data_IF_387250189342
#
_entry.id   IF_387250189342
#
_cell.length_a   1.000
_cell.length_b   1.000
_cell.length_c   1.000
_cell.angle_alpha   90.00
_cell.angle_beta   90.00
_cell.angle_gamma   90.00
#
_symmetry.space_group_name_H-M   'P 1'
#
loop_
_entity.id
_entity.type
_entity.pdbx_description
1 polymer ?
#
# COMPACT_ATOMS: atom_id res chain seq x y z
N UNK A 1 4.76 17.91 -25.97
CA UNK A 1 4.80 17.76 -24.92
C UNK A 1 3.80 16.48 -24.17
N UNK A 2 4.35 15.33 -23.59
CA UNK A 2 3.70 14.41 -23.10
C UNK A 2 3.18 14.46 -22.15
N UNK A 3 1.56 14.50 -22.18
CA UNK A 3 0.74 14.75 -20.72
C UNK A 3 0.38 13.38 -19.75
N UNK A 4 0.23 12.44 -20.86
CA UNK A 4 0.09 11.02 -20.18
C UNK A 4 1.51 9.87 -20.76
N UNK A 5 1.63 9.13 -20.09
CA UNK A 5 1.95 7.73 -20.60
C UNK A 5 0.75 6.70 -20.47
N UNK A 6 -0.14 6.70 -21.54
CA UNK A 6 -1.54 5.72 -21.54
C UNK A 6 -0.95 4.29 -22.14
N UNK A 7 -1.04 3.39 -21.44
CA UNK A 7 -0.94 2.39 -22.22
C UNK A 7 -2.03 1.75 -22.93
N UNK A 8 -2.50 1.29 -24.09
CA UNK A 8 -3.62 1.01 -24.32
C UNK A 8 -4.24 -0.44 -24.35
N UNK A 9 -3.33 -1.12 -23.66
CA UNK A 9 -3.90 -2.75 -23.42
C UNK A 9 -3.14 -3.27 -21.95
N UNK A 10 -3.91 -3.95 -21.73
CA UNK A 10 -2.95 -4.64 -20.23
C UNK A 10 -1.63 -4.96 -19.89
N UNK A 11 -0.77 -5.35 -21.47
CA UNK A 11 0.74 -5.52 -21.33
C UNK A 11 1.24 -4.75 -22.31
N UNK A 12 0.85 -3.59 -22.51
CA UNK A 12 1.53 -2.56 -23.05
C UNK A 12 1.83 -1.43 -22.59
N UNK A 13 2.49 -1.21 -21.48
CA UNK A 13 2.24 -0.02 -20.53
C UNK A 13 3.93 0.07 -21.65
N UNK A 14 4.21 1.89 -21.46
CA UNK A 14 5.22 2.27 -22.55
C UNK A 14 6.28 2.01 -22.12
N UNK A 15 7.03 1.40 -20.64
CA UNK A 15 8.31 0.79 -20.25
C UNK A 15 8.18 -0.16 -19.71
N UNK A 16 7.06 -0.87 -19.97
CA UNK A 16 6.86 -2.53 -19.53
C UNK A 16 7.97 -3.15 -19.65
N UNK A 17 8.42 -4.39 -18.33
CA UNK A 17 9.51 -4.92 -18.83
C UNK A 17 10.82 -4.38 -18.80
N UNK A 18 11.14 -3.46 -19.19
CA UNK A 18 12.44 -2.51 -18.91
C UNK A 18 13.36 -2.22 -18.25
N UNK A 19 13.72 -4.41 -18.24
CA UNK A 19 14.64 -4.72 -17.03
C UNK A 19 15.74 -3.90 -16.37
N UNK A 20 16.15 -3.14 -17.13
CA UNK A 20 17.62 -2.62 -17.39
C UNK A 20 17.44 -0.83 -17.26
N UNK A 21 16.54 -0.48 -16.70
CA UNK A 21 16.18 0.59 -16.57
C UNK A 21 16.48 1.47 -14.85
N UNK A 22 16.96 2.07 -14.75
CA UNK A 22 17.14 2.19 -13.57
C UNK A 22 16.95 3.85 -13.26
N UNK A 23 16.93 4.61 -13.67
CA UNK A 23 16.44 6.01 -13.56
C UNK A 23 15.03 6.62 -14.94
N UNK A 24 14.33 7.26 -14.30
CA UNK A 24 13.38 8.29 -15.51
C UNK A 24 13.77 9.78 -15.06
N UNK A 25 13.52 10.28 -15.90
CA UNK A 25 13.00 12.02 -15.70
C UNK A 25 11.52 11.91 -16.59
N UNK A 26 10.67 12.49 -15.63
CA UNK A 26 9.15 13.13 -16.58
C UNK A 26 9.32 13.89 -16.89
N UNK A 27 8.84 14.93 -18.19
CA UNK A 27 8.28 16.54 -18.27
C UNK A 27 7.88 16.94 -17.34
N UNK A 28 7.84 18.23 -17.29
CA UNK A 28 7.06 19.43 -16.68
C UNK A 28 5.66 18.69 -17.38
N UNK A 29 4.44 19.01 -16.37
CA UNK A 29 3.47 18.89 -16.52
C UNK A 29 2.28 17.35 -17.19
N UNK A 30 3.18 16.45 -16.92
CA UNK A 30 2.95 15.22 -16.73
C UNK A 30 1.34 14.79 -15.81
N UNK A 31 0.34 14.88 -16.39
CA UNK A 31 -0.67 14.53 -15.05
C UNK A 31 -1.35 13.05 -15.01
N UNK A 32 -0.63 11.78 -15.72
CA UNK A 32 -0.90 10.78 -15.39
C UNK A 32 0.56 9.48 -15.78
N UNK A 33 0.11 8.38 -15.19
CA UNK A 33 0.92 7.20 -14.80
C UNK A 33 -0.08 6.11 -15.35
N UNK A 34 -0.39 5.48 -16.88
CA UNK A 34 -0.92 5.24 -16.84
C UNK A 34 -0.36 3.47 -16.72
N UNK A 35 -1.63 2.52 -16.80
CA UNK A 35 -2.05 0.56 -16.71
C UNK A 35 -0.56 0.42 -17.03
N UNK A 36 -0.05 -0.13 -16.21
CA UNK A 36 1.77 -1.02 -16.62
C UNK A 36 2.62 -0.66 -17.26
N UNK A 37 2.92 1.19 -16.72
CA UNK A 37 3.78 1.94 -17.44
C UNK A 37 5.29 1.14 -17.17
N UNK A 38 5.56 1.15 -15.92
CA UNK A 38 6.64 0.38 -15.64
C UNK A 38 6.38 -0.70 -14.85
N UNK A 39 5.69 -1.69 -15.33
CA UNK A 39 5.36 -3.30 -14.30
C UNK A 39 6.75 -3.43 -14.98
N UNK A 40 7.09 -4.79 -13.73
CA UNK A 40 8.46 -5.28 -14.05
C UNK A 40 10.10 -4.40 -14.48
N UNK A 41 9.81 -3.48 -14.33
CA UNK A 41 11.23 -2.66 -14.43
C UNK A 41 12.05 -2.99 -13.19
N UNK A 42 12.51 -3.88 -12.79
CA UNK A 42 13.11 -4.46 -12.19
C UNK A 42 14.36 -4.23 -11.39
N UNK A 43 15.30 -3.32 -12.46
CA UNK A 43 16.28 -2.31 -11.67
C UNK A 43 15.69 -0.91 -11.63
N UNK A 44 15.07 0.07 -11.65
CA UNK A 44 14.36 0.71 -11.16
C UNK A 44 14.26 1.08 -9.70
N UNK A 45 15.73 1.92 -9.21
CA UNK A 45 15.53 2.26 -8.33
C UNK A 45 15.29 3.85 -7.70
N UNK A 46 14.78 5.00 -8.37
CA UNK A 46 13.98 5.99 -7.62
C UNK A 46 13.16 6.51 -9.05
N UNK A 47 12.08 6.97 -8.05
CA UNK A 47 11.73 7.57 -9.34
C UNK A 47 10.73 8.79 -8.63
N UNK A 48 10.68 9.72 -9.29
CA UNK A 48 10.65 11.30 -9.43
C UNK A 48 9.27 11.22 -9.68
N UNK A 49 8.37 11.49 -9.37
CA UNK A 49 6.93 12.15 -10.03
C UNK A 49 6.82 13.21 -9.83
N UNK A 50 6.57 14.06 -11.33
CA UNK A 50 5.86 15.68 -10.93
C UNK A 50 4.49 15.37 -10.42
N UNK A 51 4.95 17.01 -9.37
CA UNK A 51 3.49 17.61 -8.66
C UNK A 51 1.80 17.75 -9.63
N UNK A 52 2.31 17.91 -10.67
CA UNK A 52 1.25 17.64 -11.94
C UNK A 52 0.61 16.87 -12.00
N UNK A 53 1.20 15.40 -11.14
CA UNK A 53 0.34 14.11 -11.61
C UNK A 53 -0.95 13.82 -10.39
N UNK A 54 -1.74 13.56 -11.46
CA UNK A 54 -2.96 13.45 -10.54
C UNK A 54 -3.81 11.90 -10.41
N UNK A 55 -3.30 11.14 -11.21
CA UNK A 55 -3.79 9.47 -11.99
C UNK A 55 -2.55 9.11 -11.61
N UNK A 56 -2.28 7.89 -11.28
CA UNK A 56 -1.76 6.73 -11.42
C UNK A 56 -2.44 5.26 -11.66
N UNK A 57 -2.08 4.20 -12.32
CA UNK A 57 -3.12 3.31 -13.08
C UNK A 57 -2.62 2.19 -12.50
N UNK A 58 -3.67 1.01 -12.52
CA UNK A 58 -2.94 -0.26 -11.88
C UNK A 58 -1.68 -0.64 -12.63
N UNK A 59 -1.34 -1.49 -11.76
CA UNK A 59 -0.02 -2.25 -11.74
C UNK A 59 1.46 -1.51 -12.66
N UNK A 60 1.32 -0.05 -12.53
CA UNK A 60 1.99 1.37 -12.80
C UNK A 60 3.68 1.08 -12.34
N UNK A 61 3.46 0.42 -11.01
CA UNK A 61 5.03 0.08 -10.64
C UNK A 61 5.34 -1.33 -10.01
N UNK A 62 4.44 -1.76 -10.28
CA UNK A 62 4.46 -3.72 -10.08
C UNK A 62 5.32 -3.96 -10.96
N UNK A 63 6.29 -5.01 -9.35
CA UNK A 63 7.35 -5.48 -9.58
C UNK A 63 8.97 -4.62 -9.87
N UNK A 64 8.52 -3.67 -9.79
CA UNK A 64 9.80 -3.13 -9.66
C UNK A 64 10.83 -3.30 -8.27
N UNK A 65 11.54 -4.42 -8.22
CA UNK A 65 12.33 -4.84 -7.10
C UNK A 65 13.33 -3.56 -6.33
N UNK A 66 13.60 -3.07 -7.24
CA UNK A 66 14.98 -2.07 -6.18
C UNK A 66 14.82 -0.57 -6.29
N UNK A 67 13.20 -0.12 -6.55
CA UNK A 67 12.40 0.74 -6.02
C UNK A 67 12.34 0.95 -4.48
N UNK A 68 13.09 2.24 -3.86
CA UNK A 68 13.41 1.79 -2.53
C UNK A 68 12.34 2.91 -1.82
N UNK A 69 12.09 3.94 -2.81
CA UNK A 69 11.14 4.85 -2.07
C UNK A 69 10.48 5.84 -3.19
N UNK A 70 9.06 5.92 -2.96
CA UNK A 70 8.50 7.02 -3.71
C UNK A 70 7.35 8.24 -2.64
N UNK A 71 7.52 9.56 -3.38
CA UNK A 71 6.74 10.18 -2.99
C UNK A 71 5.27 10.67 -3.93
N UNK A 72 4.61 10.15 -3.33
CA UNK A 72 2.60 10.58 -4.03
C UNK A 72 2.76 11.93 -4.34
N UNK A 73 2.64 12.56 -5.09
CA UNK A 73 2.32 14.33 -5.43
C UNK A 73 0.71 14.36 -4.47
N UNK A 74 0.81 15.44 -3.96
CA UNK A 74 -0.47 15.97 -3.53
C UNK A 74 -1.49 16.15 -4.78
N UNK A 75 -2.83 16.21 -4.71
CA UNK A 75 -4.00 15.66 -5.62
C UNK A 75 -3.73 14.42 -6.16
N UNK A 76 -3.38 13.46 -5.73
CA UNK A 76 -3.57 12.12 -6.14
C UNK A 76 -4.65 11.81 -5.57
N UNK A 77 -5.62 11.61 -5.12
CA UNK A 77 -7.05 10.80 -4.38
C UNK A 77 -7.35 9.32 -4.22
N UNK A 78 -6.42 8.76 -5.22
CA UNK A 78 -6.40 7.48 -5.42
C UNK A 78 -5.48 6.44 -5.22
N UNK A 79 -4.83 5.48 -4.99
CA UNK A 79 -4.05 4.36 -4.87
C UNK A 79 -4.39 3.10 -5.61
N UNK A 80 -4.30 2.78 -6.44
CA UNK A 80 -4.58 2.12 -7.73
C UNK A 80 -4.33 0.69 -7.08
N UNK A 81 -5.13 -0.53 -7.17
CA UNK A 81 -4.77 -1.98 -7.15
C UNK A 81 -3.40 -2.53 -7.69
N UNK A 82 -2.53 -3.40 -6.90
CA UNK A 82 -1.59 -3.47 -7.20
C UNK A 82 -0.41 -2.78 -7.94
N UNK A 83 -0.56 -0.92 -7.21
CA UNK A 83 0.41 0.01 -7.96
C UNK A 83 1.66 -0.54 -7.36
N UNK A 84 2.30 -0.93 -6.16
CA UNK A 84 3.65 -1.38 -5.50
C UNK A 84 3.89 -2.50 -5.35
N UNK A 85 2.93 -4.01 -5.59
CA UNK A 85 2.91 -4.72 -5.34
C UNK A 85 4.54 -5.69 -6.05
N UNK A 86 4.82 -6.37 -4.91
CA UNK A 86 5.97 -7.15 -4.95
C UNK A 86 7.31 -6.00 -5.11
N UNK A 87 7.08 -5.13 -5.48
CA UNK A 87 8.39 -3.87 -4.48
C UNK A 87 9.09 -4.03 -3.90
N UNK A 88 10.05 -4.98 -3.42
CA UNK A 88 10.72 -5.62 -2.26
C UNK A 88 11.30 -4.52 -1.63
N UNK A 89 11.96 -3.74 -2.59
CA UNK A 89 13.01 -2.80 -1.99
C UNK A 89 12.45 -1.62 -1.47
N UNK A 90 11.02 -1.36 -1.36
CA UNK A 90 10.49 -0.24 -1.36
C UNK A 90 10.17 -0.16 0.34
N UNK A 91 10.92 0.67 0.67
CA UNK A 91 10.58 1.00 2.10
C UNK A 91 10.27 2.78 2.92
N UNK A 92 10.17 3.18 1.65
CA UNK A 92 9.65 4.70 1.81
C UNK A 92 8.61 4.85 1.32
N UNK A 93 7.29 5.34 1.45
CA UNK A 93 6.40 5.52 1.22
C UNK A 93 5.55 7.05 1.60
N UNK A 94 5.99 8.20 0.65
CA UNK A 94 4.89 9.39 1.35
C UNK A 94 3.70 9.66 0.80
N UNK A 95 2.71 9.44 1.78
CA UNK A 95 1.25 9.46 0.96
C UNK A 95 0.48 11.22 0.89
N UNK A 96 -0.14 11.44 0.20
CA UNK A 96 -0.41 12.72 0.06
C UNK A 96 -2.09 12.63 0.94
N UNK A 97 -2.06 14.30 1.81
CA UNK A 97 -3.13 14.52 2.12
C UNK A 97 -4.59 14.60 1.50
N UNK A 98 -4.42 14.46 0.36
CA UNK A 98 -5.29 14.59 -0.17
C UNK A 98 -6.13 13.05 -0.62
N UNK A 99 -5.65 11.66 -0.21
CA UNK A 99 -5.39 10.65 -0.81
C UNK A 99 -7.18 10.03 0.08
N UNK A 100 -7.71 9.52 -0.84
CA UNK A 100 -9.07 8.92 -0.20
C UNK A 100 -9.23 7.66 -0.12
N UNK A 101 -8.36 6.79 -1.05
CA UNK A 101 -8.67 5.50 -1.41
C UNK A 101 -7.16 4.77 -1.53
N UNK A 102 -7.31 3.52 -0.86
CA UNK A 102 -5.88 2.76 -1.19
C UNK A 102 -6.62 1.20 -1.75
N UNK A 103 -6.66 0.68 -2.91
CA UNK A 103 -6.76 -0.38 -3.62
C UNK A 103 -6.14 -2.03 -3.62
N UNK A 104 -6.87 -2.76 -3.83
CA UNK A 104 -5.99 -3.81 -3.12
C UNK A 104 -4.86 -4.50 -3.51
N UNK A 105 -4.23 -4.74 -2.74
CA UNK A 105 -2.70 -5.77 -3.14
C UNK A 105 -1.79 -4.13 -3.13
N UNK A 106 -2.17 -2.85 -3.23
CA UNK A 106 -1.24 -2.00 -3.47
C UNK A 106 0.09 -2.12 -3.40
N UNK A 107 0.36 -2.24 -2.22
CA UNK A 107 1.59 -2.83 -1.66
C UNK A 107 1.94 -4.07 -1.13
N UNK A 108 1.72 -4.62 -1.74
CA UNK A 108 1.96 -6.24 -1.56
C UNK A 108 3.23 -6.68 -1.22
N UNK A 109 3.77 -7.28 -0.32
CA UNK A 109 5.19 -7.90 -0.74
C UNK A 109 6.23 -7.06 -0.59
N UNK A 110 5.43 -5.54 0.11
CA UNK A 110 6.81 -4.32 -0.36
C UNK A 110 7.78 -4.41 1.10
N UNK A 111 8.98 -3.66 0.77
CA UNK A 111 9.74 -3.42 2.03
C UNK A 111 9.05 -2.60 2.81
N UNK A 112 8.10 -2.13 2.81
CA UNK A 112 7.84 -0.92 4.08
C UNK A 112 8.24 -1.58 5.46
N UNK A 113 8.80 -0.51 6.20
CA UNK A 113 9.32 -0.53 7.78
C UNK A 113 8.02 -0.30 8.50
N UNK A 114 7.29 1.02 8.52
CA UNK A 114 6.37 1.41 8.93
C UNK A 114 5.29 2.29 7.96
N UNK A 115 4.13 2.67 8.04
CA UNK A 115 3.69 3.29 6.93
C UNK A 115 2.53 4.07 8.28
N UNK A 116 2.32 5.76 8.02
CA UNK A 116 1.20 6.07 8.68
C UNK A 116 0.12 6.63 7.29
N UNK A 117 -1.33 5.92 7.62
CA UNK A 117 -2.27 6.21 6.74
C UNK A 117 -3.12 7.54 6.94
N UNK A 118 -2.93 8.67 5.91
CA UNK A 118 -3.66 10.00 6.08
C UNK A 118 -5.34 9.83 6.17
N UNK A 119 -5.59 10.88 7.12
CA UNK A 119 -7.01 10.68 8.50
C UNK A 119 -8.04 11.14 6.78
N UNK A 120 -7.29 11.56 5.65
CA UNK A 120 -8.37 11.58 4.69
C UNK A 120 -8.32 10.46 4.10
N UNK A 121 -8.23 9.32 4.23
CA UNK A 121 -8.40 8.03 3.98
C UNK A 121 -9.23 7.40 4.69
N UNK A 122 -10.25 7.26 3.62
CA UNK A 122 -12.17 6.38 3.80
C UNK A 122 -11.95 5.10 3.60
N UNK A 123 -11.28 4.54 2.73
CA UNK A 123 -11.36 3.01 1.56
C UNK A 123 -9.83 2.49 1.69
N UNK A 124 -9.82 1.35 2.84
CA UNK A 124 -9.08 0.43 2.36
C UNK A 124 -9.13 -0.69 1.69
N UNK A 125 -8.99 -1.08 0.97
CA UNK A 125 -9.16 -2.61 0.31
C UNK A 125 -8.73 -3.69 0.75
N UNK A 126 -8.57 -5.21 0.61
CA UNK A 126 -8.03 -6.35 0.56
C UNK A 126 -6.65 -6.39 0.38
N UNK A 127 -5.85 -7.03 1.27
CA UNK A 127 -4.70 -8.15 1.04
C UNK A 127 -3.58 -6.26 0.83
N UNK A 128 -4.13 -5.05 1.20
CA UNK A 128 -3.10 -4.05 0.66
C UNK A 128 -1.59 -4.24 1.06
N UNK A 129 -1.45 -4.41 2.41
CA UNK A 129 0.02 -4.83 3.14
C UNK A 129 0.36 -6.21 3.32
N UNK A 130 -1.08 -7.16 2.37
CA UNK A 130 0.09 -9.04 2.68
C UNK A 130 1.45 -8.72 2.33
N UNK A 131 1.94 -10.32 3.01
CA UNK A 131 3.25 -10.49 2.76
C UNK A 131 4.25 -9.06 2.90
N UNK A 132 3.73 -7.95 3.40
CA UNK A 132 4.91 -6.90 4.06
C UNK A 132 5.90 -7.24 5.25
N UNK A 133 6.83 -8.14 4.86
CA UNK A 133 7.53 -9.12 6.09
C UNK A 133 8.12 -7.97 6.80
N UNK A 134 9.11 -6.65 6.57
CA UNK A 134 9.36 -5.98 7.16
C UNK A 134 8.81 -4.91 8.18
N UNK A 135 7.21 -4.95 7.75
CA UNK A 135 6.18 -4.04 8.25
C UNK A 135 6.30 -3.73 9.95
N UNK A 136 6.85 -3.27 10.60
CA UNK A 136 6.72 -3.46 11.81
C UNK A 136 5.84 -2.51 12.88
N UNK A 137 5.08 -1.22 11.67
CA UNK A 137 3.97 -0.44 12.48
C UNK A 137 3.30 0.24 11.72
N UNK A 138 1.48 0.02 11.40
CA UNK A 138 0.97 0.79 10.82
C UNK A 138 0.23 1.85 12.12
N UNK A 139 -0.29 2.52 11.21
CA UNK A 139 -1.12 3.53 11.44
C UNK A 139 -2.49 4.29 10.91
N UNK A 140 -3.39 3.72 11.19
CA UNK A 140 -4.95 3.70 10.52
C UNK A 140 -5.01 5.32 10.78
N UNK A 141 -6.34 5.68 10.13
CA UNK A 141 -7.09 6.64 10.14
C UNK A 141 -7.97 6.80 11.08
N UNK A 142 -8.56 7.26 12.00
CA UNK A 142 -9.16 7.22 13.12
C UNK A 142 -10.75 7.05 12.83
N UNK A 143 -11.01 7.85 11.71
CA UNK A 143 -12.50 7.64 10.69
C UNK A 143 -12.87 6.38 10.16
N UNK A 144 -12.03 5.13 10.30
CA UNK A 144 -11.85 4.03 9.45
C UNK A 144 -12.82 3.35 10.25
N UNK A 145 -13.75 2.90 9.62
CA UNK A 145 -14.96 1.85 10.07
C UNK A 145 -14.72 0.13 9.86
N UNK A 146 -13.94 -0.08 9.18
CA UNK A 146 -13.56 -1.59 8.62
C UNK A 146 -12.37 -1.95 8.28
N UNK A 147 -11.06 -2.60 9.28
CA UNK A 147 -10.18 -3.09 8.61
C UNK A 147 -10.53 -4.50 7.56
N UNK A 148 -10.07 -4.38 6.45
CA UNK A 148 -10.44 -5.24 5.10
C UNK A 148 -9.75 -7.29 5.28
N UNK A 149 -10.49 -7.76 4.68
CA UNK A 149 -9.95 -8.84 5.12
C UNK A 149 -8.73 -9.45 4.38
N UNK A 150 -7.69 -9.90 4.78
CA UNK A 150 -6.15 -10.12 4.72
C UNK A 150 -5.22 -8.84 4.31
N UNK A 151 -5.48 -7.52 5.25
CA UNK A 151 -4.78 -6.15 5.12
C UNK A 151 -3.56 -6.42 5.43
N UNK A 152 -3.30 -7.25 6.41
CA UNK A 152 -2.00 -7.25 6.93
C UNK A 152 -1.41 -8.97 7.05
N UNK A 153 -2.03 -9.73 6.64
CA UNK A 153 -1.63 -11.19 6.31
C UNK A 153 -0.50 -11.39 6.07
N UNK A 154 0.52 -12.28 7.10
CA UNK A 154 1.71 -12.40 7.33
C UNK A 154 2.62 -11.07 7.34
N UNK A 155 2.30 -10.41 8.21
CA UNK A 155 3.06 -8.94 8.02
C UNK A 155 3.90 -9.86 9.03
N UNK A 156 4.81 -10.56 9.55
CA UNK A 156 5.57 -11.38 10.81
C UNK A 156 6.58 -10.08 11.42
N UNK A 157 6.76 -9.18 11.28
CA UNK A 157 7.42 -7.65 11.73
C UNK A 157 6.60 -6.95 12.88
N UNK A 158 5.43 -7.07 12.29
CA UNK A 158 4.24 -6.30 12.86
C UNK A 158 4.26 -6.46 14.16
N UNK A 159 4.48 -4.93 15.12
CA UNK A 159 4.64 -5.36 16.61
C UNK A 159 3.47 -4.25 17.33
N UNK A 160 3.07 -3.14 16.27
CA UNK A 160 2.11 -2.17 16.80
C UNK A 160 0.92 -1.95 15.83
N UNK A 161 0.23 -1.69 16.01
CA UNK A 161 -1.16 -0.55 15.23
C UNK A 161 -2.07 -0.12 16.29
N UNK A 162 -2.00 0.93 15.92
CA UNK A 162 -3.31 1.81 16.17
C UNK A 162 -4.68 1.41 16.04
N UNK A 163 -5.97 1.06 16.84
CA UNK A 163 -7.17 0.60 16.76
C UNK A 163 -7.95 1.92 16.02
N UNK A 164 -8.26 2.21 15.20
CA UNK A 164 -9.56 3.26 14.61
C UNK A 164 -10.63 3.49 15.70
N UNK A 165 -10.77 4.63 16.22
CA UNK A 165 -11.82 4.73 17.99
C UNK A 165 -13.37 4.27 16.89
N UNK A 166 -13.11 4.43 15.50
CA UNK A 166 -14.50 4.28 15.18
C UNK A 166 -15.02 2.79 14.30
N UNK A 167 -13.99 2.16 14.89
CA UNK A 167 -13.87 0.76 13.97
C UNK A 167 -14.88 -0.24 14.16
N UNK A 168 -15.62 -0.73 13.46
CA UNK A 168 -16.78 -1.79 13.71
C UNK A 168 -16.45 -3.68 13.52
N UNK A 169 -15.35 -3.44 12.42
CA UNK A 169 -15.49 -4.74 12.19
C UNK A 169 -13.54 -5.01 11.51
N UNK A 170 -13.12 -6.14 11.79
CA UNK A 170 -11.95 -6.63 11.23
C UNK A 170 -12.39 -7.94 10.51
N UNK A 171 -11.87 -7.51 8.95
CA UNK A 171 -12.39 -9.21 8.55
C UNK A 171 -11.36 -10.12 8.60
N UNK A 172 -11.47 -11.01 7.58
CA UNK A 172 -10.83 -12.47 7.62
C UNK A 172 -9.37 -12.63 7.39
N UNK A 173 -8.67 -12.93 8.15
CA UNK A 173 -7.28 -12.66 8.21
C UNK A 173 -7.04 -11.77 8.08
N UNK A 174 -7.68 -10.43 8.44
CA UNK A 174 -6.99 -9.48 8.37
C UNK A 174 -5.24 -9.52 9.16
N UNK A 175 -5.08 -9.69 10.45
CA UNK A 175 -3.57 -10.03 10.65
C UNK A 175 -3.24 -11.23 10.79
N UNK A 176 -3.50 -12.23 9.92
CA UNK A 176 -3.02 -13.77 10.44
C UNK A 176 -2.03 -13.74 10.18
N UNK A 177 -1.33 -14.72 10.72
CA UNK A 177 0.43 -14.91 10.85
C UNK A 177 1.56 -13.33 11.34
N UNK A 178 0.32 -12.50 12.03
CA UNK A 178 1.42 -10.94 12.57
C UNK A 178 2.01 -11.92 14.07
N UNK A 179 2.67 -12.58 14.08
CA UNK A 179 3.58 -13.14 14.78
C UNK A 179 4.35 -12.63 16.07
N UNK A 180 4.39 -11.20 15.79
CA UNK A 180 5.12 -10.27 16.61
C UNK A 180 4.25 -9.23 17.50
N UNK A 181 2.93 -9.29 16.94
CA UNK A 181 1.86 -8.09 17.43
C UNK A 181 1.68 -8.33 18.60
N UNK A 182 1.72 -7.39 19.48
CA UNK A 182 1.81 -7.21 20.41
C UNK A 182 0.18 -6.92 21.33
N UNK A 183 -0.17 -6.77 22.72
CA UNK A 183 -1.55 -6.83 22.83
C UNK A 183 -2.03 -5.68 22.18
N UNK A 184 -3.40 -5.46 21.79
CA UNK A 184 -4.33 -4.85 21.38
C UNK A 184 -5.58 -4.11 21.94
N UNK A 185 -5.75 -3.14 22.05
CA UNK A 185 -6.70 -2.46 22.67
C UNK A 185 -8.30 -2.34 21.38
N UNK A 186 -9.67 -2.79 21.91
CA UNK A 186 -10.28 -2.75 20.81
C UNK A 186 -10.95 -1.54 21.34
N UNK A 187 -11.68 -0.50 20.36
CA UNK A 187 -12.89 0.55 20.75
C UNK A 187 -14.06 -0.18 20.89
N UNK A 188 -15.04 0.39 21.96
CA UNK A 188 -16.34 0.02 22.39
C UNK A 188 -17.31 -0.23 20.96
N UNK A 189 -16.80 0.50 19.97
CA UNK A 189 -17.58 0.37 18.60
C UNK A 189 -17.56 -0.92 17.87
N UNK A 190 -16.35 -2.02 18.47
CA UNK A 190 -16.52 -2.66 17.26
C UNK A 190 -17.31 -4.05 17.60
N UNK A 191 -17.79 -4.32 16.61
CA UNK A 191 -19.16 -5.28 16.54
C UNK A 191 -19.02 -6.85 16.27
N UNK A 192 -17.91 -6.68 15.35
CA UNK A 192 -17.59 -8.13 14.47
C UNK A 192 -15.69 -8.62 14.80
N UNK A 193 -15.48 -9.45 15.27
CA UNK A 193 -14.31 -10.27 15.02
C UNK A 193 -14.28 -11.10 13.73
N UNK A 194 -13.80 -11.48 12.45
CA UNK A 194 -14.03 -12.21 11.12
C UNK A 194 -13.03 -13.55 11.61
N UNK A 195 -13.16 -14.44 10.59
CA UNK A 195 -12.62 -15.79 10.99
C UNK A 195 -10.81 -15.25 10.61
N UNK A 196 -10.29 -16.04 11.92
CA UNK A 196 -8.72 -16.16 12.03
C UNK A 196 -8.25 -14.50 12.18
N UNK A 197 -8.95 -13.73 11.92
CA UNK A 197 -8.66 -11.85 12.38
C UNK A 197 -6.85 -11.75 12.75
N UNK A 198 -6.69 -12.31 13.66
CA UNK A 198 -5.51 -12.59 14.62
C UNK A 198 -5.68 -13.93 15.06
N UNK A 199 -5.60 -14.88 14.13
CA UNK A 199 -4.96 -16.04 13.80
C UNK A 199 -3.03 -16.11 13.90
N UNK A 200 -2.76 -17.01 14.62
CA UNK A 200 -1.15 -17.15 14.34
C UNK A 200 -0.53 -15.91 15.13
N UNK A 201 -1.01 -14.66 15.40
CA UNK A 201 -0.47 -13.99 16.56
C UNK A 201 -0.10 -14.20 17.80
N UNK A 202 1.16 -15.06 18.55
CA UNK A 202 1.81 -15.88 19.25
C UNK A 202 2.39 -14.76 20.12
N UNK A 203 2.45 -13.60 19.53
CA UNK A 203 2.93 -12.72 20.95
C UNK A 203 1.61 -12.24 21.54
N UNK A 204 0.36 -12.11 21.15
CA UNK A 204 -0.09 -11.55 22.32
C UNK A 204 -0.67 -12.72 23.72
N UNK A 205 -0.82 -11.41 24.48
CA UNK A 205 -0.94 -12.09 26.15
C UNK A 205 -2.08 -11.75 26.75
N UNK A 206 -2.71 -10.50 25.79
CA UNK A 206 -4.25 -10.61 26.69
C UNK A 206 -4.96 -10.16 25.11
N UNK A 207 -6.33 -10.08 25.73
CA UNK A 207 -7.04 -9.27 24.73
C UNK A 207 -7.79 -7.84 25.93
N UNK A 208 -7.70 -6.54 25.00
CA UNK A 208 -8.17 -5.37 26.28
C UNK A 208 -9.29 -5.04 25.27
#
# INVERSE_FOLDING_TARGET
NIQTFTPSTYNSGAFYGCKNLTRITFPEGLTAIGQNCFRNCAKLESIELPSSVRTLDIYAFYGCKLLTSVVIPEGVEAIPRFLFDSCTALTDVTLPSTLKSIGAEAFEATGLEEITIPESVTTIESSVFKNCKSLERIQFPDALTAIPANLCNACSALTTINMPSKLETVGNDAFYNCGKLQDVTFPETLKSLDERSFGGCSAFTRIV
#
